data_IF_006694230021
#
_entry.id   IF_006694230021
#
_cell.length_a   1.000
_cell.length_b   1.000
_cell.length_c   1.000
_cell.angle_alpha   90.00
_cell.angle_beta   90.00
_cell.angle_gamma   90.00
#
_symmetry.space_group_name_H-M   'P 1'
#
loop_
_entity.id
_entity.type
_entity.pdbx_description
1 polymer ?
#
# COMPACT_ATOMS: atom_id res chain seq x y z
N UNK A 1 19.35 15.29 1.30
CA UNK A 1 17.98 15.46 2.83
C UNK A 1 17.42 14.26 2.82
N UNK A 2 17.90 13.28 3.05
CA UNK A 2 16.60 11.87 3.32
C UNK A 2 16.09 12.15 4.34
N UNK A 3 14.96 11.43 4.11
CA UNK A 3 13.65 11.27 5.14
C UNK A 3 14.11 10.65 6.34
N UNK A 4 12.30 9.91 7.13
CA UNK A 4 12.39 9.42 8.36
C UNK A 4 12.35 7.97 7.88
N UNK A 5 12.10 7.62 6.61
CA UNK A 5 11.66 6.05 6.22
C UNK A 5 13.30 5.88 6.14
N UNK A 6 14.14 6.60 5.40
CA UNK A 6 15.60 6.16 4.97
C UNK A 6 16.39 5.82 6.03
N UNK A 7 16.10 6.72 7.30
CA UNK A 7 17.08 7.21 8.80
C UNK A 7 15.97 5.75 9.48
N UNK A 8 14.97 5.10 9.46
CA UNK A 8 14.27 3.96 10.12
C UNK A 8 14.88 2.57 9.40
N UNK A 9 15.19 3.05 7.99
CA UNK A 9 15.02 1.66 7.48
C UNK A 9 16.18 1.20 6.68
N UNK A 10 16.29 -0.15 6.31
CA UNK A 10 17.34 -0.28 5.14
C UNK A 10 16.80 0.10 3.94
N UNK A 11 17.32 0.77 2.86
CA UNK A 11 16.20 0.47 1.37
C UNK A 11 16.74 -0.21 0.42
N UNK A 12 15.40 -0.63 -0.09
CA UNK A 12 15.45 -1.21 -1.26
C UNK A 12 15.73 -1.11 -2.29
N UNK A 13 16.04 -2.03 -3.53
CA UNK A 13 15.90 -1.73 -4.93
C UNK A 13 15.11 -0.88 -5.35
N UNK A 14 13.30 -1.47 -5.04
CA UNK A 14 12.05 -0.80 -5.42
C UNK A 14 12.21 0.48 -4.95
N UNK A 15 12.98 1.00 -3.91
CA UNK A 15 13.29 2.17 -3.83
C UNK A 15 13.69 3.16 -4.56
N UNK A 16 14.23 2.85 -5.46
CA UNK A 16 14.96 3.52 -6.94
C UNK A 16 14.25 4.38 -7.57
N UNK A 17 12.69 3.98 -7.95
CA UNK A 17 11.97 4.61 -8.66
C UNK A 17 11.05 6.06 -8.33
N UNK A 18 10.91 5.05 -6.88
CA UNK A 18 10.19 6.72 -6.09
C UNK A 18 10.77 7.65 -6.31
N UNK A 19 12.38 7.38 -5.50
CA UNK A 19 13.53 8.42 -5.23
C UNK A 19 13.54 9.25 -6.59
N UNK A 20 13.78 8.77 -7.33
CA UNK A 20 14.32 9.36 -8.78
C UNK A 20 13.35 10.32 -9.45
N UNK A 21 11.97 9.97 -9.67
CA UNK A 21 11.05 10.41 -9.65
C UNK A 21 10.41 11.77 -8.93
N UNK A 22 10.98 11.74 -7.31
CA UNK A 22 10.64 13.02 -6.62
C UNK A 22 12.10 14.12 -7.17
N UNK A 23 13.42 13.05 -6.95
CA UNK A 23 14.23 13.68 -7.19
C UNK A 23 14.23 14.76 -8.72
N UNK A 24 13.67 14.01 -9.87
CA UNK A 24 14.03 14.51 -10.90
C UNK A 24 12.27 15.60 -11.36
N UNK A 25 11.25 15.52 -10.18
CA UNK A 25 10.07 16.42 -10.18
C UNK A 25 9.06 15.70 -11.30
N UNK A 26 9.60 14.40 -11.44
CA UNK A 26 7.97 13.94 -12.52
C UNK A 26 7.31 13.06 -11.16
N UNK A 27 5.85 13.64 -11.69
CA UNK A 27 4.81 12.72 -11.66
C UNK A 27 4.77 11.65 -12.00
N UNK A 28 4.64 10.56 -10.50
CA UNK A 28 4.18 8.82 -11.67
C UNK A 28 2.55 9.34 -11.86
N UNK A 29 2.03 8.57 -12.75
CA UNK A 29 0.63 8.49 -13.00
C UNK A 29 -0.28 7.78 -12.09
N UNK A 30 -0.76 8.27 -11.28
CA UNK A 30 -1.52 7.24 -10.32
C UNK A 30 -1.69 5.99 -10.22
N UNK A 31 -2.01 5.72 -11.38
CA UNK A 31 -2.85 3.81 -11.51
C UNK A 31 -1.20 3.57 -11.47
N UNK A 32 -0.23 3.97 -12.13
CA UNK A 32 1.04 2.84 -12.14
C UNK A 32 2.12 3.22 -10.66
N UNK A 33 1.32 4.43 -9.36
CA UNK A 33 2.39 5.20 -8.11
C UNK A 33 1.38 4.02 -6.85
N UNK A 34 0.21 3.59 -7.59
CA UNK A 34 -0.36 2.29 -6.86
C UNK A 34 0.10 0.78 -6.90
N UNK A 35 0.49 0.41 -7.87
CA UNK A 35 1.47 -0.93 -8.31
C UNK A 35 3.12 -0.91 -7.80
N UNK A 36 3.90 0.41 -7.14
CA UNK A 36 4.87 0.48 -6.55
C UNK A 36 5.36 -0.39 -5.69
N UNK A 37 5.86 -0.66 -5.64
CA UNK A 37 6.40 -1.14 -3.88
C UNK A 37 7.40 -0.72 -3.60
N UNK A 38 7.98 0.43 -3.55
CA UNK A 38 9.16 1.36 -3.49
C UNK A 38 8.24 2.38 -2.61
N UNK A 39 9.37 3.08 -1.54
CA UNK A 39 8.98 4.34 -0.85
C UNK A 39 9.95 5.05 -1.26
N UNK A 40 9.95 6.55 -1.78
CA UNK A 40 11.23 7.24 -1.53
C UNK A 40 11.67 7.62 -0.76
N UNK A 41 13.40 7.94 -0.97
CA UNK A 41 14.29 8.41 0.56
C UNK A 41 14.24 9.78 0.35
N UNK A 42 14.06 10.66 -0.02
CA UNK A 42 13.52 11.91 -0.05
C UNK A 42 12.85 12.57 -0.02
N UNK A 43 12.46 13.28 0.23
CA UNK A 43 10.83 14.40 0.47
C UNK A 43 10.04 14.04 1.61
N UNK A 44 8.80 14.11 2.14
CA UNK A 44 8.70 13.62 2.56
C UNK A 44 7.63 12.32 2.80
N UNK A 45 7.29 11.33 3.83
CA UNK A 45 6.83 10.10 3.96
C UNK A 45 6.04 10.24 4.63
N UNK A 46 4.51 9.65 4.15
CA UNK A 46 3.56 8.98 5.16
C UNK A 46 3.49 7.88 5.70
N UNK A 47 3.80 6.52 5.36
CA UNK A 47 3.99 5.17 5.33
C UNK A 47 4.64 4.61 4.72
N UNK A 48 5.24 3.84 4.78
CA UNK A 48 5.54 2.25 4.61
C UNK A 48 5.11 0.45 5.12
N UNK A 49 5.73 0.14 4.76
CA UNK A 49 5.46 -1.45 5.11
C UNK A 49 4.44 -2.24 5.38
N UNK A 50 3.55 -2.33 4.42
CA UNK A 50 2.05 -2.60 5.06
C UNK A 50 2.52 -4.11 4.48
N UNK A 51 2.29 -4.54 5.68
CA UNK A 51 1.43 -6.29 6.21
C UNK A 51 0.14 -6.66 6.24
N UNK A 52 -0.67 -7.63 6.01
CA UNK A 52 -2.15 -7.66 5.67
C UNK A 52 -1.77 -9.33 6.00
N UNK A 53 -2.79 -9.40 7.03
CA UNK A 53 -3.34 -10.64 8.02
C UNK A 53 -5.11 -11.28 7.90
N UNK A 54 -4.99 -12.46 7.54
CA UNK A 54 -6.63 -12.47 7.96
C UNK A 54 -7.01 -13.35 9.19
N UNK A 55 -8.01 -13.08 9.95
CA UNK A 55 -8.61 -13.44 10.84
C UNK A 55 -9.88 -13.39 11.16
N UNK A 56 -10.40 -15.06 11.22
CA UNK A 56 -11.57 -14.99 10.86
C UNK A 56 -11.86 -14.73 9.44
N UNK A 57 -13.29 -13.75 9.54
CA UNK A 57 -13.73 -13.38 8.20
C UNK A 57 -12.93 -11.70 8.05
N UNK A 58 -12.12 -11.27 8.67
CA UNK A 58 -11.53 -10.13 8.72
C UNK A 58 -10.54 -10.63 8.07
N UNK A 59 -9.91 -8.95 7.12
CA UNK A 59 -8.49 -8.92 7.05
C UNK A 59 -7.96 -7.55 8.08
N UNK A 60 -6.33 -7.41 8.57
CA UNK A 60 -6.27 -6.89 9.09
C UNK A 60 -4.71 -6.08 8.72
N UNK A 61 -4.81 -5.04 8.52
CA UNK A 61 -3.77 -3.96 7.78
C UNK A 61 -2.85 -3.02 8.67
N UNK A 62 -1.91 -3.28 8.74
CA UNK A 62 -0.67 -2.71 9.62
C UNK A 62 0.33 -1.67 8.57
N UNK A 63 0.45 -1.05 9.17
CA UNK A 63 1.99 0.05 8.60
C UNK A 63 2.36 0.68 9.45
N UNK A 64 3.45 1.14 8.63
CA UNK A 64 4.74 1.48 9.66
C UNK A 64 4.16 3.24 9.28
N UNK A 65 4.11 4.48 10.13
CA UNK A 65 3.40 5.69 10.12
C UNK A 65 4.77 6.61 10.34
N UNK A 66 4.89 7.73 9.50
CA UNK A 66 6.04 9.08 9.55
C UNK A 66 5.56 9.87 9.92
N UNK A 67 3.86 10.08 9.91
CA UNK A 67 3.28 11.59 10.07
C UNK A 67 2.16 11.63 11.47
N UNK A 68 1.81 12.35 11.95
CA UNK A 68 1.27 11.99 13.23
C UNK A 68 -0.16 12.84 12.94
N UNK A 69 -0.69 13.37 12.12
CA UNK A 69 -2.22 14.38 11.83
C UNK A 69 -2.02 14.33 10.30
N UNK A 70 -1.83 13.77 9.75
CA UNK A 70 -2.59 13.24 8.25
C UNK A 70 -3.46 11.75 8.30
N UNK A 71 -4.12 11.72 7.19
CA UNK A 71 -5.36 10.94 6.67
C UNK A 71 -4.48 9.97 5.67
N UNK A 72 -4.73 8.37 6.08
CA UNK A 72 -4.34 7.36 4.64
C UNK A 72 -5.90 7.14 4.65
N UNK A 73 -6.64 6.81 3.09
CA UNK A 73 -7.44 6.84 2.50
C UNK A 73 -6.93 5.07 2.00
N UNK A 74 -8.09 4.04 2.15
CA UNK A 74 -8.07 2.94 2.40
C UNK A 74 -8.86 2.32 1.11
N UNK A 75 -8.06 1.93 -0.38
CA UNK A 75 -8.70 1.22 -1.37
C UNK A 75 -8.64 -0.14 -1.76
N UNK A 76 -9.17 -0.76 -2.18
CA UNK A 76 -9.65 -2.07 -2.19
C UNK A 76 -10.13 -2.10 -3.63
N UNK A 77 -9.17 -3.37 -4.08
CA UNK A 77 -9.76 -4.15 -5.34
C UNK A 77 -9.64 -5.89 -5.63
N UNK A 78 -10.65 -6.25 -6.33
CA UNK A 78 -10.51 -7.84 -6.19
C UNK A 78 -9.81 -8.72 -7.15
N UNK A 79 -9.55 -7.35 -8.16
CA UNK A 79 -8.84 -8.51 -9.32
C UNK A 79 -7.66 -7.61 -9.45
N UNK A 80 -6.87 -7.93 -10.16
CA UNK A 80 -5.21 -7.66 -10.37
C UNK A 80 -4.91 -7.90 -12.09
N UNK A 81 -5.93 -6.76 -12.73
CA UNK A 81 -5.90 -6.85 -13.83
C UNK A 81 -4.70 -6.07 -14.43
N UNK A 82 -3.90 -5.23 -13.51
CA UNK A 82 -2.68 -4.01 -13.96
C UNK A 82 -1.91 -5.15 -14.58
N UNK A 83 -1.33 -6.31 -14.27
CA UNK A 83 -0.56 -7.22 -14.22
C UNK A 83 -1.41 -7.80 -16.03
N UNK A 84 -1.90 -7.43 -16.47
CA UNK A 84 -2.55 -7.98 -18.03
C UNK A 84 -2.62 -6.48 -18.61
N UNK A 85 -1.99 -5.67 -18.34
CA UNK A 85 -2.32 -4.34 -18.98
C UNK A 85 -3.33 -3.51 -18.56
N UNK A 86 -4.33 -3.48 -17.82
CA UNK A 86 -5.32 -3.59 -17.79
C UNK A 86 -5.86 -2.36 -16.54
N UNK A 87 -6.96 -1.67 -16.43
CA UNK A 87 -7.04 -1.09 -15.05
C UNK A 87 -7.84 -1.71 -13.95
N UNK A 88 -7.45 -1.54 -12.98
CA UNK A 88 -7.99 -2.65 -11.72
C UNK A 88 -9.37 -0.96 -11.21
N UNK A 89 -10.16 -1.51 -10.70
CA UNK A 89 -11.40 -0.70 -10.42
C UNK A 89 -11.24 -1.15 -8.89
N UNK A 90 -11.24 0.38 -8.14
CA UNK A 90 -11.14 0.64 -6.89
C UNK A 90 -12.55 0.93 -5.75
N UNK A 91 -12.92 0.03 -4.85
CA UNK A 91 -13.71 0.57 -3.56
C UNK A 91 -13.07 1.55 -2.43
N UNK A 92 -13.58 2.49 -2.13
CA UNK A 92 -12.43 3.01 -0.64
C UNK A 92 -13.40 2.60 0.24
N UNK A 93 -12.88 1.52 1.10
CA UNK A 93 -13.10 1.17 2.65
C UNK A 93 -13.00 2.21 3.63
N UNK A 94 -12.25 3.11 3.52
CA UNK A 94 -12.45 4.29 4.84
C UNK A 94 -11.07 4.89 5.02
N UNK A 95 -11.46 5.85 5.54
CA UNK A 95 -9.76 6.86 6.06
C UNK A 95 -9.96 7.07 7.48
N UNK A 96 -8.76 6.79 7.77
CA UNK A 96 -8.23 7.10 8.95
C UNK A 96 -7.00 7.72 9.02
N UNK A 97 -6.76 8.41 10.58
CA UNK A 97 -5.39 8.70 10.82
C UNK A 97 -4.22 7.45 10.68
N UNK A 98 -3.33 8.18 9.36
CA UNK A 98 -1.77 7.55 9.21
C UNK A 98 -1.14 6.95 10.67
N UNK A 99 -1.58 7.56 11.95
CA UNK A 99 -0.92 7.12 12.74
C UNK A 99 -1.16 6.30 13.52
N UNK A 100 -2.45 6.01 13.67
CA UNK A 100 -3.22 4.47 13.97
C UNK A 100 -2.42 3.14 13.45
N UNK A 101 -1.46 3.42 12.34
CA UNK A 101 -1.11 2.27 11.92
C UNK A 101 -2.08 0.57 11.82
N UNK A 102 -2.96 0.89 11.84
CA UNK A 102 -3.89 -0.36 11.74
C UNK A 102 -5.58 -0.39 11.42
N UNK A 103 -6.00 -1.01 10.49
CA UNK A 103 -6.83 -0.60 10.15
C UNK A 103 -7.69 -2.61 9.50
N UNK A 104 -8.52 -2.74 9.89
CA UNK A 104 -9.16 -4.10 9.96
C UNK A 104 -11.17 -3.75 9.28
N UNK A 105 -11.25 -4.80 8.30
CA UNK A 105 -12.24 -4.76 7.96
C UNK A 105 -13.05 -6.18 7.58
N UNK A 106 -14.33 -6.41 7.36
CA UNK A 106 -15.20 -7.53 7.47
C UNK A 106 -14.60 -7.96 5.67
N UNK A 107 -14.24 -8.90 5.05
CA UNK A 107 -13.57 -9.70 3.93
C UNK A 107 -15.09 -9.98 3.19
N UNK A 108 -15.30 -10.15 2.08
CA UNK A 108 -16.95 -10.47 1.69
C UNK A 108 -17.19 -11.85 1.78
N UNK A 109 -17.85 -12.91 2.00
CA UNK A 109 -17.74 -14.16 1.69
C UNK A 109 -17.46 -14.42 -0.37
N UNK A 110 -17.00 -15.60 -0.52
CA UNK A 110 -16.37 -16.19 -1.26
C UNK A 110 -14.95 -15.39 -1.93
N UNK A 111 -14.46 -14.17 -1.40
CA UNK A 111 -13.53 -13.58 -1.65
C UNK A 111 -12.24 -14.32 -1.45
N UNK A 112 -11.45 -14.48 -2.97
CA UNK A 112 -10.62 -15.49 -3.16
C UNK A 112 -9.29 -14.38 -3.37
N UNK A 113 -9.58 -13.52 -3.61
CA UNK A 113 -8.41 -12.38 -3.78
C UNK A 113 -8.37 -11.25 -3.31
N UNK A 114 -7.70 -10.04 -2.80
CA UNK A 114 -7.58 -8.42 -2.34
C UNK A 114 -6.79 -8.20 -2.72
N UNK A 115 -6.54 -6.68 -3.27
CA UNK A 115 -5.82 -5.88 -3.39
C UNK A 115 -5.41 -4.70 -2.68
N UNK A 116 -5.00 -4.15 -1.76
CA UNK A 116 -4.90 -3.06 -0.71
C UNK A 116 -4.13 -2.04 -1.03
N UNK A 117 -5.02 -0.56 -1.35
CA UNK A 117 -3.90 0.33 -1.52
C UNK A 117 -4.28 1.24 -0.31
N UNK A 118 -3.60 1.63 0.36
CA UNK A 118 -3.31 2.51 1.69
C UNK A 118 -2.49 4.12 0.25
N UNK A 119 -3.84 4.89 0.54
CA UNK A 119 -3.31 6.32 -0.06
C UNK A 119 -2.52 7.22 1.17
N UNK A 120 -1.78 7.85 1.32
CA UNK A 120 -0.88 8.87 2.62
C UNK A 120 -0.75 10.24 1.60
N UNK A 121 -0.84 11.52 2.42
CA UNK A 121 -0.56 12.32 1.95
C UNK A 121 0.51 12.44 0.87
N UNK A 122 1.47 11.82 1.25
CA UNK A 122 2.82 12.06 0.61
C UNK A 122 3.62 10.95 -0.13
N UNK A 123 2.77 9.40 0.17
CA UNK A 123 2.99 8.84 -0.95
C UNK A 123 1.59 7.56 -0.54
N UNK A 124 2.01 6.79 -1.26
CA UNK A 124 0.83 5.25 -1.33
C UNK A 124 1.90 4.23 -1.47
N UNK A 125 1.45 3.17 -0.93
CA UNK A 125 1.60 1.17 -0.28
C UNK A 125 0.43 0.63 -0.82
N UNK A 126 1.35 -0.38 -1.01
CA UNK A 126 -0.13 -1.50 -2.13
C UNK A 126 0.64 -2.27 -0.83
N UNK A 127 -0.66 -3.96 -0.87
CA UNK A 127 -0.46 -5.17 -0.05
C UNK A 127 -1.28 -6.02 -1.14
N UNK A 128 -1.47 -7.12 -1.10
CA UNK A 128 -2.10 -8.47 -1.06
C UNK A 128 -2.40 -9.79 -0.96
N UNK A 129 -3.37 -9.80 -0.79
CA UNK A 129 -4.03 -11.50 0.20
C UNK A 129 -4.71 -11.97 -1.05
N UNK A 130 -4.41 -13.28 -0.71
CA UNK A 130 -4.98 -14.67 -1.83
C UNK A 130 -5.11 -15.33 -0.71
N UNK A 131 -7.05 -16.08 -1.12
CA UNK A 131 -6.99 -17.21 -0.03
C UNK A 131 -6.28 -18.16 -1.08
N UNK A 132 -4.84 -19.03 -0.15
CA UNK A 132 -4.38 -20.12 -0.75
C UNK A 132 -4.94 -21.48 -0.78
N UNK A 133 -5.97 -22.33 -1.29
CA UNK A 133 -6.05 -23.79 -1.36
C UNK A 133 -4.95 -24.57 -0.76
N UNK A 134 -4.48 -25.10 0.23
CA UNK A 134 -3.81 -25.78 -0.14
C UNK A 134 -4.24 -27.17 -0.91
N UNK A 135 -3.37 -27.57 -1.88
CA UNK A 135 -3.88 -28.71 -2.78
C UNK A 135 -3.54 -29.71 -2.21
N UNK A 136 -3.98 -30.05 -1.13
CA UNK A 136 -3.58 -31.79 -0.21
C UNK A 136 -3.57 -32.96 -1.41
N UNK A 137 -2.28 -33.32 -2.10
CA UNK A 137 -1.62 -34.26 -3.05
C UNK A 137 -1.93 -35.54 -2.12
#
# INVERSE_FOLDING_TARGET
NTNAYFQQNIPAIVDILPTMARFQKIKIPTRNEYELDGVPIIGPVSLSHPTIEKKEDSLIIHWNAYEQNTNVKILISYTNLFKEGKVDAYEKLGSIRVKEKRFAFKLPLNTSFAKIILVGKHNSINTQWANRVQVIK
#
